data_IF_633681719803
#
_entry.id   IF_633681719803
#
_cell.length_a   1.000
_cell.length_b   1.000
_cell.length_c   1.000
_cell.angle_alpha   90.00
_cell.angle_beta   90.00
_cell.angle_gamma   90.00
#
_symmetry.space_group_name_H-M   'P 1'
#
loop_
_entity.id
_entity.type
_entity.pdbx_description
1 polymer ?
#
# COMPACT_ATOMS: atom_id res chain seq x y z
N UNK A 1 24.73 9.20 -22.01
CA UNK A 1 24.28 10.60 -21.20
C UNK A 1 23.42 9.41 -20.61
N UNK A 2 23.72 9.72 -19.24
CA UNK A 2 22.01 9.24 -18.65
C UNK A 2 21.13 10.61 -18.60
N UNK A 3 20.08 10.51 -18.10
CA UNK A 3 18.66 11.55 -18.83
C UNK A 3 18.82 12.69 -17.81
N UNK A 4 18.51 13.77 -18.83
CA UNK A 4 18.37 14.54 -17.60
C UNK A 4 17.00 14.99 -17.15
N UNK A 5 16.54 14.17 -16.35
CA UNK A 5 15.34 14.34 -15.92
C UNK A 5 15.32 15.17 -14.39
N UNK A 6 14.61 16.11 -14.55
CA UNK A 6 14.66 16.95 -13.41
C UNK A 6 13.03 16.34 -12.61
N UNK A 7 13.12 15.76 -11.30
CA UNK A 7 11.88 14.81 -10.76
C UNK A 7 11.29 16.27 -10.31
N UNK A 8 9.66 15.69 -10.79
CA UNK A 8 8.54 16.60 -10.61
C UNK A 8 7.56 16.18 -9.42
N UNK A 9 7.76 17.00 -8.41
CA UNK A 9 6.80 16.59 -7.25
C UNK A 9 5.58 16.94 -7.97
N UNK A 10 4.38 16.00 -7.90
CA UNK A 10 2.69 16.38 -8.37
C UNK A 10 2.61 16.42 -6.80
N UNK A 11 1.14 17.33 -7.06
CA UNK A 11 0.44 17.55 -5.92
C UNK A 11 -0.55 15.98 -5.59
N UNK A 12 -1.01 16.46 -4.70
CA UNK A 12 -1.76 15.15 -4.57
C UNK A 12 -3.57 15.26 -5.48
N UNK A 13 -3.80 15.53 -6.25
CA UNK A 13 -4.63 15.87 -6.65
C UNK A 13 -4.12 15.35 -8.56
N UNK A 14 -2.88 15.72 -8.91
CA UNK A 14 -1.97 14.95 -10.11
C UNK A 14 -2.07 13.49 -9.33
N UNK A 15 -1.55 13.25 -8.09
CA UNK A 15 -0.84 12.07 -8.18
C UNK A 15 -2.06 11.17 -8.09
N UNK A 16 -3.37 11.89 -7.46
CA UNK A 16 -4.73 10.87 -7.43
C UNK A 16 -4.86 10.79 -9.07
N UNK A 17 -4.80 11.80 -10.20
CA UNK A 17 -5.51 11.25 -12.13
C UNK A 17 -4.57 10.19 -12.19
N UNK A 18 -2.97 10.89 -12.05
CA UNK A 18 -2.05 9.67 -12.42
C UNK A 18 -2.23 7.93 -11.88
N UNK A 19 -2.73 7.97 -11.00
CA UNK A 19 -2.88 6.85 -10.34
C UNK A 19 -3.89 6.22 -11.44
N UNK A 20 -5.35 6.73 -11.09
CA UNK A 20 -6.32 6.57 -11.51
C UNK A 20 -6.18 5.98 -12.91
N UNK A 21 -5.51 6.55 -13.71
CA UNK A 21 -5.41 6.67 -15.24
C UNK A 21 -4.35 5.57 -15.31
N UNK A 22 -3.20 5.11 -14.62
CA UNK A 22 -2.39 3.84 -14.38
C UNK A 22 -3.22 2.95 -14.08
N UNK A 23 -4.22 2.90 -13.80
CA UNK A 23 -4.72 1.63 -12.77
C UNK A 23 -6.42 1.73 -13.23
N UNK A 24 -6.90 2.20 -14.40
CA UNK A 24 -8.15 2.85 -15.03
C UNK A 24 -8.47 0.79 -15.47
N UNK A 25 -9.74 0.80 -14.97
CA UNK A 25 -10.44 -0.50 -15.03
C UNK A 25 -9.38 -1.41 -14.45
N UNK A 26 -9.03 -1.34 -13.69
CA UNK A 26 -8.56 -2.15 -12.29
C UNK A 26 -9.44 -2.69 -11.17
N UNK A 27 -10.10 -3.72 -10.63
CA UNK A 27 -10.90 -3.95 -10.07
C UNK A 27 -10.90 -5.69 -9.63
N UNK A 28 -10.44 -5.72 -8.21
CA UNK A 28 -10.59 -7.06 -8.22
C UNK A 28 -11.52 -7.27 -6.66
N UNK A 29 -12.53 -8.81 -7.27
CA UNK A 29 -13.43 -8.90 -6.29
C UNK A 29 -12.62 -8.91 -4.88
N UNK A 30 -14.13 -8.60 -4.06
CA UNK A 30 -13.29 -8.32 -2.19
C UNK A 30 -14.23 -9.52 -1.97
N UNK A 31 -13.82 -10.56 -2.43
CA UNK A 31 -13.93 -11.92 -1.27
C UNK A 31 -13.68 -11.62 0.17
N UNK A 32 -14.77 -12.78 0.84
CA UNK A 32 -14.66 -12.49 2.07
C UNK A 32 -13.40 -12.92 2.79
N UNK A 33 -12.23 -13.77 2.44
CA UNK A 33 -10.90 -14.29 2.39
C UNK A 33 -9.68 -13.08 2.34
N UNK A 34 -10.26 -12.42 1.61
CA UNK A 34 -9.74 -10.97 1.31
C UNK A 34 -9.40 -9.64 1.87
N UNK A 35 -10.96 -9.76 2.10
CA UNK A 35 -11.42 -9.07 3.19
C UNK A 35 -10.54 -9.24 4.39
N UNK A 36 -10.69 -10.52 5.09
CA UNK A 36 -10.14 -10.61 6.05
C UNK A 36 -9.12 -10.36 6.19
N UNK A 37 -8.19 -10.99 5.33
CA UNK A 37 -6.47 -10.76 4.90
C UNK A 37 -6.02 -9.02 5.13
N UNK A 38 -7.01 -8.61 4.02
CA UNK A 38 -6.90 -6.31 4.54
C UNK A 38 -7.17 -6.57 5.71
N UNK A 39 -7.66 -6.71 6.36
CA UNK A 39 -8.44 -6.83 7.89
C UNK A 39 -6.91 -6.99 9.29
N UNK A 40 -6.58 -7.90 8.69
CA UNK A 40 -5.68 -8.22 9.35
C UNK A 40 -4.12 -7.76 9.56
N UNK A 41 -3.96 -6.75 8.15
CA UNK A 41 -2.81 -5.87 7.50
C UNK A 41 -2.75 -4.84 8.20
N UNK A 42 -4.25 -4.15 8.07
CA UNK A 42 -4.46 -2.88 8.61
C UNK A 42 -4.38 -2.69 9.71
N UNK A 43 -4.86 -3.94 10.78
CA UNK A 43 -4.62 -4.01 11.91
C UNK A 43 -3.15 -4.10 12.45
N UNK A 44 -2.45 -4.44 12.24
CA UNK A 44 -0.87 -4.81 12.37
C UNK A 44 -0.10 -3.45 11.78
N UNK A 45 0.26 -2.52 10.54
CA UNK A 45 0.39 -1.49 10.24
C UNK A 45 0.07 -0.37 11.44
N UNK A 46 -1.49 -0.24 11.28
CA UNK A 46 -1.71 0.67 12.33
C UNK A 46 -2.60 0.45 13.98
N UNK A 47 -4.07 -0.10 13.80
CA UNK A 47 -4.57 0.05 14.90
C UNK A 47 -6.07 -0.73 14.65
N UNK A 48 -6.68 -1.31 15.91
CA UNK A 48 -7.92 -1.87 15.62
C UNK A 48 -9.03 -0.93 14.62
N UNK A 49 -9.61 0.11 15.34
CA UNK A 49 -10.16 1.34 14.60
C UNK A 49 -10.02 1.36 13.22
N UNK A 50 -8.44 1.48 12.87
CA UNK A 50 -8.51 1.50 11.35
C UNK A 50 -8.75 0.48 10.60
N UNK A 51 -8.53 -0.55 11.58
CA UNK A 51 -9.08 -2.10 10.59
C UNK A 51 -10.19 -2.39 10.28
N UNK A 52 -11.34 -1.52 11.23
CA UNK A 52 -12.67 -1.88 11.33
C UNK A 52 -13.11 -0.34 10.30
N UNK A 53 -12.50 0.17 10.31
CA UNK A 53 -12.99 1.63 8.89
C UNK A 53 -12.46 1.15 7.88
N UNK A 54 -11.46 0.27 7.28
CA UNK A 54 -11.25 -0.24 6.34
C UNK A 54 -11.57 -0.58 5.97
N UNK A 55 -12.23 -1.80 6.63
CA UNK A 55 -13.64 -3.33 6.80
C UNK A 55 -14.57 -2.62 5.61
N UNK A 56 -15.35 -1.79 6.66
CA UNK A 56 -16.45 -1.01 6.30
C UNK A 56 -16.73 -0.47 5.03
N UNK A 57 -15.25 -0.19 4.51
CA UNK A 57 -15.60 0.43 3.38
C UNK A 57 -15.06 -0.71 1.99
N UNK A 58 -14.33 -1.33 2.59
CA UNK A 58 -14.29 -2.83 1.57
C UNK A 58 -15.42 -3.04 1.28
N UNK A 59 -16.14 -3.64 2.37
CA UNK A 59 -17.28 -3.84 2.08
C UNK A 59 -18.36 -3.09 1.10
N UNK A 60 -18.97 -1.38 1.49
CA UNK A 60 -18.96 -0.79 0.64
C UNK A 60 -18.41 -0.51 -0.74
N UNK A 61 -17.70 -0.64 -0.97
CA UNK A 61 -17.25 -0.36 -2.17
C UNK A 61 -17.63 -1.75 -2.85
N UNK A 62 -17.29 -2.80 -2.63
CA UNK A 62 -17.66 -4.49 -3.43
C UNK A 62 -16.24 -4.56 -3.98
N UNK A 63 -15.00 -4.12 -4.29
CA UNK A 63 -13.67 -4.27 -4.48
C UNK A 63 -13.05 -4.05 -4.19
N UNK A 64 -11.86 -4.18 -4.37
CA UNK A 64 -10.46 -4.19 -3.69
C UNK A 64 -9.71 -3.21 -5.07
N UNK A 65 -9.24 -2.16 -4.87
CA UNK A 65 -8.40 -1.07 -5.95
C UNK A 65 -6.97 -1.39 -5.90
N UNK A 66 -6.40 -0.75 -6.86
CA UNK A 66 -4.73 -1.47 -7.25
C UNK A 66 -3.89 -1.37 -6.72
N UNK A 67 -4.14 -0.25 -5.12
CA UNK A 67 -3.05 0.40 -4.31
C UNK A 67 -3.59 -1.04 -3.07
N UNK A 68 -4.67 -1.22 -2.59
CA UNK A 68 -4.81 -2.20 -1.83
C UNK A 68 -4.06 -3.57 -1.94
N UNK A 69 -4.86 -3.76 -3.73
CA UNK A 69 -4.74 -5.18 -4.10
C UNK A 69 -2.62 -5.33 -4.10
N UNK A 70 -2.06 -4.32 -4.31
CA UNK A 70 -0.25 -4.40 -4.69
C UNK A 70 -0.20 -4.14 -3.00
N UNK A 71 -0.50 -4.05 -2.05
CA UNK A 71 0.15 -3.74 -0.47
C UNK A 71 -0.42 -4.25 0.27
N UNK A 72 -1.25 -5.08 -0.05
CA UNK A 72 -2.35 -5.86 0.83
C UNK A 72 -2.11 -7.45 0.44
N UNK A 73 -2.58 -7.78 -0.80
CA UNK A 73 -2.59 -9.39 -1.26
C UNK A 73 -1.33 -9.47 -1.93
N UNK A 74 -0.55 -8.75 -2.78
CA UNK A 74 0.89 -9.24 -3.50
C UNK A 74 2.02 -9.28 -3.08
N UNK A 75 2.25 -7.83 -1.80
CA UNK A 75 3.72 -7.69 -1.07
C UNK A 75 3.50 -7.88 0.10
N UNK A 76 1.80 -7.72 0.75
CA UNK A 76 1.65 -7.61 2.38
C UNK A 76 3.00 -7.04 2.82
N UNK A 77 2.15 -5.68 2.76
CA UNK A 77 3.41 -4.44 3.10
C UNK A 77 3.59 -4.68 5.07
N UNK A 78 3.14 -5.61 5.71
CA UNK A 78 2.94 -6.13 7.16
C UNK A 78 3.97 -7.01 7.53
N UNK A 79 4.73 -7.84 6.37
CA UNK A 79 5.85 -8.68 6.04
C UNK A 79 7.06 -7.80 5.28
N UNK A 80 6.88 -6.88 4.29
CA UNK A 80 8.11 -6.47 3.48
C UNK A 80 9.26 -6.30 4.23
N UNK A 81 9.83 -5.81 5.80
CA UNK A 81 11.11 -6.21 6.17
C UNK A 81 11.40 -7.67 6.43
N UNK A 82 10.45 -8.72 6.63
CA UNK A 82 10.79 -9.79 7.65
C UNK A 82 11.65 -10.81 6.67
N UNK A 83 12.65 -10.91 7.37
CA UNK A 83 14.16 -11.87 6.51
C UNK A 83 14.80 -11.04 5.43
N UNK A 84 14.85 -9.66 5.70
CA UNK A 84 15.46 -8.88 4.93
C UNK A 84 16.38 -7.65 5.91
N UNK A 85 17.17 -8.06 6.54
CA UNK A 85 18.15 -6.88 6.75
C UNK A 85 18.52 -5.95 6.43
N UNK A 86 19.43 -6.61 5.07
CA UNK A 86 20.16 -5.14 4.22
C UNK A 86 19.06 -4.50 3.61
N UNK A 87 17.65 -4.96 3.27
CA UNK A 87 16.66 -3.71 3.04
C UNK A 87 16.59 -2.98 4.42
N UNK A 88 16.41 -3.07 5.83
CA UNK A 88 16.32 -2.59 6.68
C UNK A 88 17.37 -1.52 6.99
N UNK A 89 18.69 -2.16 7.10
CA UNK A 89 19.95 -1.26 7.39
C UNK A 89 19.59 0.23 6.07
N UNK A 90 19.74 -0.25 5.00
CA UNK A 90 19.55 0.21 4.04
C UNK A 90 18.28 1.13 3.92
N UNK A 91 17.23 1.23 4.51
CA UNK A 91 16.40 2.31 4.77
C UNK A 91 16.90 3.14 5.87
N UNK A 92 17.43 2.98 6.99
CA UNK A 92 18.26 3.33 8.02
C UNK A 92 19.18 4.69 7.58
N UNK A 93 20.18 3.80 6.71
CA UNK A 93 21.35 5.02 6.18
C UNK A 93 21.06 5.83 5.08
N UNK A 94 19.71 5.87 4.56
CA UNK A 94 19.34 6.95 3.86
C UNK A 94 18.65 7.64 4.74
N UNK A 95 17.90 7.54 6.30
CA UNK A 95 17.36 8.49 6.79
C UNK A 95 16.16 8.13 7.12
N UNK A 96 15.16 6.42 6.34
CA UNK A 96 14.43 6.23 6.59
C UNK A 96 13.71 5.15 7.95
N UNK A 97 13.06 5.50 8.73
CA UNK A 97 13.39 4.56 10.07
C UNK A 97 11.97 4.05 10.01
N UNK A 98 10.81 3.17 9.11
CA UNK A 98 9.93 2.87 8.31
C UNK A 98 9.95 1.89 9.21
N UNK A 99 10.85 0.89 9.09
CA UNK A 99 10.67 -0.23 9.63
C UNK A 99 11.35 -0.66 11.37
N UNK A 100 11.71 0.72 11.68
CA UNK A 100 12.08 0.35 13.32
C UNK A 100 10.88 0.04 14.16
N UNK A 101 10.70 -0.41 15.19
CA UNK A 101 9.57 -0.60 15.98
C UNK A 101 9.92 -0.32 17.46
#
# INVERSE_FOLDING_TARGET
MVHDEVYHELDAKQLLEAFDLKYDGFSLEATEERKAILEEICKTLHREEFAVDCRERLREAGYINAAQYRFCLHYRADRLPDGNEDLVRATEEVGFNWFRR
#
